data_IF_368535794273
#
_entry.id   IF_368535794273
#
_cell.length_a   1.000
_cell.length_b   1.000
_cell.length_c   1.000
_cell.angle_alpha   90.00
_cell.angle_beta   90.00
_cell.angle_gamma   90.00
#
_symmetry.space_group_name_H-M   'P 1'
#
loop_
_entity.id
_entity.type
_entity.pdbx_description
1 polymer ?
#
# COMPACT_ATOMS: atom_id res chain seq x y z
N UNK A 1 10.95 -23.57 -7.54
CA UNK A 1 10.79 -22.51 -6.24
C UNK A 1 10.87 -21.49 -7.43
N UNK A 2 9.55 -21.22 -7.95
CA UNK A 2 8.71 -20.34 -9.14
C UNK A 2 10.02 -18.54 -8.33
N UNK A 3 10.53 -18.54 -8.59
CA UNK A 3 11.38 -16.92 -8.97
C UNK A 3 11.07 -16.17 -10.29
N UNK A 4 10.12 -15.21 -9.48
CA UNK A 4 9.20 -14.26 -10.83
C UNK A 4 10.77 -13.43 -11.33
N UNK A 5 11.73 -13.92 -11.74
CA UNK A 5 12.68 -12.84 -12.52
C UNK A 5 12.18 -12.64 -13.93
N UNK A 6 11.86 -11.62 -14.38
CA UNK A 6 11.97 -11.52 -15.60
C UNK A 6 13.37 -10.90 -16.00
N UNK A 7 13.66 -12.03 -16.91
CA UNK A 7 14.88 -11.95 -17.56
C UNK A 7 14.65 -11.11 -19.14
N UNK A 8 15.35 -10.21 -19.62
CA UNK A 8 15.61 -9.88 -20.66
C UNK A 8 16.46 -10.50 -21.51
N UNK A 9 15.95 -11.09 -22.49
CA UNK A 9 16.61 -12.03 -23.15
C UNK A 9 18.19 -11.42 -23.82
N UNK A 10 19.31 -12.30 -23.38
CA UNK A 10 20.74 -11.76 -23.41
C UNK A 10 21.18 -10.48 -22.29
N UNK A 11 20.38 -10.13 -21.74
CA UNK A 11 21.32 -8.82 -20.80
C UNK A 11 21.60 -9.73 -19.32
N UNK A 12 22.83 -9.34 -19.42
CA UNK A 12 22.93 -10.24 -18.02
C UNK A 12 23.15 -9.31 -16.73
N UNK A 13 21.68 -8.97 -16.35
CA UNK A 13 21.31 -7.70 -15.72
C UNK A 13 22.34 -8.06 -14.14
N UNK A 14 22.55 -8.82 -13.67
CA UNK A 14 23.86 -8.75 -12.65
C UNK A 14 25.03 -8.39 -13.04
N UNK A 15 25.57 -8.16 -14.36
CA UNK A 15 26.74 -7.62 -14.63
C UNK A 15 27.01 -6.22 -14.80
N UNK A 16 25.68 -5.85 -14.58
CA UNK A 16 25.06 -4.24 -15.23
C UNK A 16 24.41 -3.39 -13.94
N UNK A 17 24.56 -3.78 -12.65
CA UNK A 17 23.99 -2.70 -11.20
C UNK A 17 23.33 -1.59 -11.77
N UNK A 18 23.71 -0.59 -12.65
CA UNK A 18 23.68 0.98 -13.24
C UNK A 18 22.63 0.59 -14.08
N UNK A 19 21.67 -0.29 -14.56
CA UNK A 19 20.98 -0.28 -15.85
C UNK A 19 19.71 -0.26 -14.95
N UNK A 20 19.63 -0.62 -13.85
CA UNK A 20 18.52 -0.22 -13.08
C UNK A 20 18.09 0.73 -12.09
N UNK A 21 18.21 1.89 -12.70
CA UNK A 21 18.31 3.40 -11.83
C UNK A 21 16.85 3.83 -11.80
N UNK A 22 16.52 3.55 -10.71
CA UNK A 22 15.10 4.27 -10.24
C UNK A 22 14.74 5.44 -9.80
N UNK A 23 13.89 6.40 -10.41
CA UNK A 23 13.93 7.85 -9.49
C UNK A 23 12.79 7.33 -8.84
N UNK A 24 13.44 7.28 -7.74
CA UNK A 24 12.05 7.12 -6.46
C UNK A 24 11.64 8.86 -6.49
N UNK A 25 10.13 9.08 -6.13
CA UNK A 25 9.81 9.81 -5.61
C UNK A 25 10.13 9.74 -3.69
N UNK A 26 11.16 11.01 -3.47
CA UNK A 26 11.71 10.89 -1.54
C UNK A 26 10.16 10.70 -0.85
N UNK A 27 9.21 10.81 -1.13
CA UNK A 27 8.41 10.73 -0.64
C UNK A 27 6.95 9.37 -0.26
N UNK A 28 7.33 8.25 -0.74
CA UNK A 28 6.69 7.30 -0.27
C UNK A 28 7.21 5.92 0.85
N UNK A 29 7.15 6.63 2.49
CA UNK A 29 7.07 6.14 2.97
C UNK A 29 6.88 4.09 2.92
N UNK A 30 6.55 3.79 2.30
CA UNK A 30 5.44 2.05 1.98
C UNK A 30 6.70 1.06 1.96
N UNK A 31 7.30 1.58 0.73
CA UNK A 31 8.72 0.92 -0.01
C UNK A 31 10.20 1.11 0.42
N UNK A 32 10.63 0.39 0.76
CA UNK A 32 12.26 0.37 1.05
C UNK A 32 12.75 0.15 -0.50
N UNK A 33 12.73 1.12 -1.24
CA UNK A 33 13.51 1.03 -2.91
C UNK A 33 14.75 1.83 -2.35
N UNK A 34 16.25 1.22 -2.63
CA UNK A 34 17.41 1.94 -3.44
C UNK A 34 17.21 2.78 -4.84
N UNK A 35 18.05 3.47 -4.97
CA UNK A 35 18.15 3.84 -6.04
C UNK A 35 18.31 3.52 -7.30
N UNK A 36 19.23 2.43 -6.76
CA UNK A 36 20.52 1.48 -7.65
C UNK A 36 19.81 0.36 -6.94
N UNK A 37 19.34 -0.80 -7.76
CA UNK A 37 19.20 -1.97 -7.44
C UNK A 37 18.96 -2.81 -8.27
N UNK A 38 19.55 -4.05 -8.08
CA UNK A 38 19.43 -5.19 -9.52
C UNK A 38 18.37 -6.15 -9.52
N UNK A 39 17.65 -5.73 -7.95
CA UNK A 39 16.19 -6.77 -7.88
C UNK A 39 15.50 -5.61 -7.56
N UNK A 40 13.94 -5.98 -8.45
CA UNK A 40 12.90 -5.31 -7.43
C UNK A 40 11.83 -6.16 -6.26
N UNK A 41 11.95 -5.73 -5.11
CA UNK A 41 11.33 -6.67 -3.75
C UNK A 41 10.52 -5.74 -4.09
N UNK A 42 8.46 -6.46 -4.64
CA UNK A 42 7.12 -6.08 -3.67
C UNK A 42 6.65 -6.48 -3.44
N UNK A 43 5.91 -5.81 -1.90
CA UNK A 43 5.25 -6.74 -0.82
C UNK A 43 3.86 -6.95 -2.13
N UNK A 44 3.24 -7.87 -1.23
CA UNK A 44 2.11 -8.02 -1.96
C UNK A 44 0.56 -6.93 -1.74
N UNK A 45 -0.08 -6.37 -2.60
CA UNK A 45 -0.63 -5.65 -2.58
C UNK A 45 -1.94 -6.06 -1.98
N UNK A 46 -2.18 -6.96 -1.84
CA UNK A 46 -3.45 -7.37 -0.86
C UNK A 46 -2.77 -7.02 1.00
N UNK A 47 -1.81 -7.89 0.98
CA UNK A 47 -0.88 -7.84 2.66
C UNK A 47 -0.83 -6.33 2.49
N UNK A 48 -0.23 -5.48 2.01
CA UNK A 48 -0.47 -3.81 2.02
C UNK A 48 -1.40 -3.53 2.55
N UNK A 49 -2.50 -3.39 1.81
CA UNK A 49 -4.08 -2.92 2.22
C UNK A 49 -4.86 -3.90 3.38
N UNK A 50 -4.21 -4.98 3.99
CA UNK A 50 -4.46 -5.76 4.88
C UNK A 50 -4.24 -5.30 6.18
N UNK A 51 -2.56 -4.66 5.82
CA UNK A 51 -2.27 -4.29 7.35
C UNK A 51 -2.12 -2.91 7.14
N UNK A 52 -2.85 -2.04 6.55
CA UNK A 52 -3.13 -0.59 6.85
C UNK A 52 -4.55 -0.80 7.19
N UNK A 53 -5.76 -1.51 6.71
CA UNK A 53 -6.65 -1.66 7.40
C UNK A 53 -7.00 -1.56 9.00
N UNK A 54 -6.02 -2.91 9.09
CA UNK A 54 -5.36 -3.81 10.45
C UNK A 54 -4.87 -2.37 11.45
N UNK A 55 -4.57 -1.27 11.19
CA UNK A 55 -3.60 -0.60 11.99
C UNK A 55 -5.10 0.62 12.27
N UNK A 56 -5.41 0.96 11.05
CA UNK A 56 -6.71 1.60 11.11
C UNK A 56 -7.76 1.42 12.14
N UNK A 57 -7.97 0.01 12.15
CA UNK A 57 -9.25 -0.47 13.04
C UNK A 57 -8.75 -0.57 14.91
N UNK A 58 -7.41 -1.07 14.83
CA UNK A 58 -6.84 -1.33 15.89
C UNK A 58 -6.35 -0.12 16.67
N UNK A 59 -6.52 1.02 16.51
CA UNK A 59 -6.01 2.45 16.99
C UNK A 59 -4.77 2.74 17.55
N UNK A 60 -3.63 1.43 16.74
CA UNK A 60 -2.34 1.26 16.91
C UNK A 60 -1.34 2.17 16.73
N UNK A 61 -1.72 2.44 15.36
CA UNK A 61 -1.11 3.57 14.58
C UNK A 61 -2.03 4.32 14.02
N UNK A 62 -1.46 5.79 13.74
CA UNK A 62 -2.21 6.92 12.97
C UNK A 62 -2.13 6.61 11.66
N UNK A 63 -2.83 6.78 10.94
CA UNK A 63 -2.79 7.10 8.90
C UNK A 63 -2.93 7.96 8.96
N UNK A 64 -1.99 8.68 8.39
CA UNK A 64 -1.51 9.79 7.70
C UNK A 64 -1.67 9.99 6.31
N UNK A 65 -2.54 11.09 5.39
CA UNK A 65 -2.26 11.24 3.90
C UNK A 65 -2.38 13.17 4.15
N UNK A 66 -0.95 13.26 3.90
CA UNK A 66 -0.61 14.24 3.70
C UNK A 66 -0.42 14.92 5.65
N UNK A 67 -1.04 15.89 5.57
CA UNK A 67 -1.33 16.57 6.92
C UNK A 67 -2.45 16.26 7.62
N UNK A 68 -3.40 15.88 7.30
CA UNK A 68 -4.81 14.97 7.74
C UNK A 68 -4.04 13.49 8.60
N UNK A 69 -5.02 13.27 9.18
CA UNK A 69 -5.04 12.29 9.87
C UNK A 69 -6.14 11.49 9.44
N UNK A 70 -6.43 10.05 9.82
CA UNK A 70 -7.28 9.38 9.17
C UNK A 70 -7.97 8.27 10.60
N UNK A 71 -8.94 8.84 10.90
CA UNK A 71 -9.35 7.61 11.98
C UNK A 71 -10.01 6.71 11.41
N UNK A 72 -10.76 5.91 12.59
CA UNK A 72 -11.99 4.94 12.26
C UNK A 72 -12.91 5.86 12.26
N UNK A 73 -13.54 6.87 12.94
CA UNK A 73 -14.31 7.73 13.20
C UNK A 73 -14.97 8.54 12.03
N UNK A 74 -14.19 8.85 10.39
CA UNK A 74 -14.32 9.14 9.42
C UNK A 74 -15.13 8.00 8.60
N UNK A 75 -14.65 6.44 8.60
CA UNK A 75 -15.38 5.68 8.24
C UNK A 75 -16.91 5.76 8.95
N UNK A 76 -17.26 5.49 10.23
CA UNK A 76 -18.19 5.77 10.71
C UNK A 76 -19.28 7.22 10.29
N UNK A 77 -18.15 7.82 9.92
CA UNK A 77 -19.39 9.31 9.51
C UNK A 77 -20.00 9.06 8.02
N UNK A 78 -18.44 8.11 7.14
CA UNK A 78 -19.33 7.98 5.98
C UNK A 78 -20.41 6.92 5.98
N UNK A 79 -20.29 6.00 6.88
CA UNK A 79 -21.65 5.04 6.44
C UNK A 79 -23.09 5.58 7.26
N UNK A 80 -22.74 6.32 8.19
CA UNK A 80 -23.65 7.11 8.68
C UNK A 80 -24.60 8.32 8.04
N UNK A 81 -24.02 8.92 7.26
CA UNK A 81 -23.81 10.26 6.91
C UNK A 81 -25.27 9.77 5.37
N UNK A 82 -25.96 10.56 5.14
CA UNK A 82 -26.96 10.38 4.14
C UNK A 82 -26.55 11.27 3.01
N UNK A 83 -25.61 11.30 2.89
CA UNK A 83 -25.07 12.05 1.82
C UNK A 83 -24.28 11.20 0.66
N UNK A 84 -23.52 10.51 1.30
CA UNK A 84 -23.31 9.19 0.33
C UNK A 84 -24.01 7.73 0.55
N UNK A 85 -24.61 7.52 -0.63
CA UNK A 85 -24.77 6.54 -0.98
C UNK A 85 -24.15 4.82 -0.53
N UNK A 86 -25.14 3.64 -0.11
CA UNK A 86 -23.86 2.69 0.02
C UNK A 86 -23.17 2.20 -1.14
N UNK A 87 -24.00 2.78 -2.60
CA UNK A 87 -23.24 2.15 -3.67
C UNK A 87 -22.12 2.97 -3.90
N UNK A 88 -22.02 4.18 -3.22
CA UNK A 88 -21.12 5.23 -3.58
C UNK A 88 -19.63 5.00 -2.46
N UNK A 89 -20.06 4.67 -1.27
CA UNK A 89 -18.81 4.28 -0.15
C UNK A 89 -18.62 2.74 -0.21
N UNK A 90 -19.20 1.66 -0.45
CA UNK A 90 -19.42 0.03 -0.67
C UNK A 90 -18.68 -0.44 0.89
N UNK A 91 -19.41 0.35 1.89
CA UNK A 91 -18.98 -0.30 3.07
C UNK A 91 -19.88 -0.66 4.02
N UNK A 92 -20.13 -1.04 5.14
CA UNK A 92 -20.86 -2.10 6.00
C UNK A 92 -20.12 -1.91 7.40
N UNK A 93 -21.12 -1.64 8.41
CA UNK A 93 -20.86 -1.57 9.44
C UNK A 93 -20.03 -2.72 10.13
N UNK A 94 -20.03 -4.05 9.59
CA UNK A 94 -19.05 -5.05 9.73
C UNK A 94 -17.66 -4.90 9.15
N UNK A 95 -17.39 -4.39 8.23
CA UNK A 95 -16.14 -3.85 7.82
C UNK A 95 -14.93 -3.28 8.64
N UNK A 96 -15.82 -2.34 9.78
CA UNK A 96 -15.15 -1.58 10.34
C UNK A 96 -15.20 -2.44 12.11
N UNK A 97 -16.14 -2.98 12.11
CA UNK A 97 -16.30 -3.76 13.43
C UNK A 97 -16.21 -5.48 12.85
N UNK A 98 -15.07 -6.23 12.59
CA UNK A 98 -15.06 -7.57 12.09
C UNK A 98 -15.25 -8.35 13.44
N UNK A 99 -16.27 -9.61 13.49
CA UNK A 99 -16.50 -10.12 14.64
C UNK A 99 -15.07 -11.10 14.99
#
# INVERSE_FOLDING_TARGET
>A
MSVFFGSLPNFQVHQHPQAFQIKTTLRWPWFYLREQQLLLFFQDSTHMVTKWRNRLLSSTAELCLGNQFILISHLHDIINNETYSKLDHGLTKSDINPK
#
